data_IF_186134738988
#
_entry.id   IF_186134738988
#
_cell.length_a   1.000
_cell.length_b   1.000
_cell.length_c   1.000
_cell.angle_alpha   90.00
_cell.angle_beta   90.00
_cell.angle_gamma   90.00
#
_symmetry.space_group_name_H-M   'P 1'
#
loop_
_entity.id
_entity.type
_entity.pdbx_description
1 polymer ?
#
# COMPACT_ATOMS: atom_id res chain seq x y z
N UNK A 1 14.41 15.22 -11.04
CA UNK A 1 13.37 15.66 -11.39
C UNK A 1 12.68 14.24 -11.37
N UNK A 2 11.30 14.42 -10.21
CA UNK A 2 10.81 13.17 -9.81
C UNK A 2 10.05 12.49 -11.56
N UNK A 3 9.70 11.17 -11.45
CA UNK A 3 8.99 10.45 -12.61
C UNK A 3 7.39 10.95 -12.49
N UNK A 4 6.54 10.34 -13.64
CA UNK A 4 4.95 10.27 -13.53
C UNK A 4 4.90 10.05 -11.60
N UNK A 5 3.55 10.62 -11.07
CA UNK A 5 2.93 10.15 -9.70
C UNK A 5 2.08 9.14 -10.29
N UNK A 6 2.24 8.11 -9.56
CA UNK A 6 0.94 7.09 -9.59
C UNK A 6 -0.35 7.49 -8.72
N UNK A 7 -1.30 7.19 -9.56
CA UNK A 7 -2.46 8.00 -8.69
C UNK A 7 -3.10 6.27 -8.22
N UNK A 8 -3.84 7.07 -7.13
CA UNK A 8 -4.96 5.96 -6.43
C UNK A 8 -5.97 5.33 -7.11
N UNK A 9 -6.29 5.85 -8.12
CA UNK A 9 -7.27 5.50 -8.65
C UNK A 9 -6.68 4.97 -10.52
N UNK A 10 -7.23 3.88 -11.08
CA UNK A 10 -7.09 3.11 -12.01
C UNK A 10 -8.05 3.93 -13.23
N UNK A 11 -7.51 3.38 -14.57
CA UNK A 11 -8.94 3.87 -15.80
C UNK A 11 -9.82 2.36 -15.62
N UNK A 12 -10.94 2.28 -16.44
CA UNK A 12 -12.33 2.02 -16.21
C UNK A 12 -11.47 0.20 -16.10
N UNK A 13 -10.46 -0.40 -17.59
CA UNK A 13 -10.28 -1.56 -17.58
C UNK A 13 -8.75 -1.78 -16.43
N UNK A 14 -8.72 -1.08 -15.44
CA UNK A 14 -8.26 -1.27 -14.26
C UNK A 14 -6.68 -0.88 -14.52
N UNK A 15 -5.63 -0.06 -15.52
CA UNK A 15 -4.95 -0.09 -15.57
C UNK A 15 -4.22 1.08 -14.78
N UNK A 16 -3.33 1.13 -14.33
CA UNK A 16 -2.39 2.72 -13.59
C UNK A 16 -2.96 3.80 -14.34
N UNK A 17 -3.33 4.86 -13.64
CA UNK A 17 -3.08 6.14 -13.98
C UNK A 17 -2.12 6.95 -13.47
N UNK A 18 -1.34 7.64 -14.08
CA UNK A 18 -0.40 8.50 -14.10
C UNK A 18 -0.24 9.67 -14.25
N UNK A 19 0.17 10.44 -13.29
CA UNK A 19 0.11 12.54 -13.41
C UNK A 19 1.71 12.82 -13.37
N UNK A 20 1.67 13.22 -14.54
CA UNK A 20 2.89 14.28 -14.13
C UNK A 20 2.37 15.82 -13.97
N UNK A 21 3.90 16.13 -12.80
CA UNK A 21 3.73 17.06 -12.10
C UNK A 21 4.65 17.16 -10.87
N UNK A 22 4.49 18.07 -10.32
CA UNK A 22 6.22 18.38 -9.41
C UNK A 22 5.34 18.53 -7.89
N UNK A 23 4.40 17.66 -8.17
CA UNK A 23 3.44 17.50 -6.83
C UNK A 23 2.72 18.19 -6.17
N UNK A 24 2.50 19.66 -6.28
CA UNK A 24 1.46 20.63 -6.57
C UNK A 24 0.29 20.46 -7.57
N UNK A 25 -0.72 20.94 -6.58
CA UNK A 25 -1.89 21.47 -7.93
C UNK A 25 -3.34 20.60 -6.99
N UNK A 26 -4.38 20.71 -7.97
CA UNK A 26 -5.20 20.07 -7.39
C UNK A 26 -5.55 18.59 -7.26
N UNK A 27 -4.97 18.00 -8.69
CA UNK A 27 -4.97 16.44 -8.72
C UNK A 27 -3.78 15.99 -7.71
N UNK A 28 -3.17 16.68 -7.33
CA UNK A 28 -1.73 15.92 -6.49
C UNK A 28 -3.08 16.11 -5.06
N UNK A 29 -3.05 16.79 -4.64
CA UNK A 29 -3.77 17.43 -3.75
C UNK A 29 -5.22 16.20 -3.25
N UNK A 30 -5.91 16.09 -4.39
CA UNK A 30 -7.01 15.44 -4.48
C UNK A 30 -6.45 13.68 -4.43
N UNK A 31 -5.65 13.46 -4.95
CA UNK A 31 -4.83 12.17 -4.87
C UNK A 31 -4.25 11.90 -3.29
N UNK A 32 -3.53 13.08 -2.50
CA UNK A 32 -3.36 12.40 -1.20
C UNK A 32 -4.42 12.49 -0.39
N UNK A 33 -5.93 13.04 -0.43
CA UNK A 33 -6.88 12.74 0.24
C UNK A 33 -7.44 11.62 -0.14
N UNK A 34 -7.44 10.79 -1.50
CA UNK A 34 -8.15 9.76 -1.79
C UNK A 34 -6.80 8.55 -0.88
N UNK A 35 -5.80 8.86 -1.06
CA UNK A 35 -4.82 8.00 -0.24
C UNK A 35 -4.96 8.12 1.07
N UNK A 36 -5.11 8.62 1.52
CA UNK A 36 -5.10 9.10 3.29
C UNK A 36 -6.68 8.14 3.88
N UNK A 37 -8.07 8.34 3.06
CA UNK A 37 -9.15 7.46 2.91
C UNK A 37 -9.11 6.11 2.85
N UNK A 38 -8.09 5.77 1.95
CA UNK A 38 -7.89 4.20 1.25
C UNK A 38 -7.28 3.79 2.79
N UNK A 39 -6.13 4.46 3.09
CA UNK A 39 -5.49 3.78 4.35
C UNK A 39 -6.13 3.95 5.54
N UNK A 40 -7.07 4.75 6.05
CA UNK A 40 -7.67 4.82 7.07
C UNK A 40 -8.84 3.38 6.77
N UNK A 41 -9.37 3.42 5.62
CA UNK A 41 -10.84 2.22 5.56
C UNK A 41 -10.08 0.76 5.85
N UNK A 42 -8.77 1.02 5.04
CA UNK A 42 -7.81 -0.93 5.44
C UNK A 42 -7.52 -0.76 6.92
N UNK A 43 -7.45 0.58 7.43
CA UNK A 43 -6.88 0.11 8.68
C UNK A 43 -7.92 -0.49 10.03
N UNK A 44 -9.42 0.48 9.46
CA UNK A 44 -10.75 -0.53 10.18
C UNK A 44 -10.90 -1.47 9.85
N UNK A 45 -10.84 -1.85 8.68
CA UNK A 45 -11.52 -3.40 7.71
C UNK A 45 -10.24 -4.30 8.73
N UNK A 46 -9.11 -3.60 8.72
CA UNK A 46 -8.16 -5.33 9.43
C UNK A 46 -8.43 -5.42 10.44
N UNK A 47 -8.78 -4.22 11.34
CA UNK A 47 -9.33 -4.60 12.46
C UNK A 47 -10.36 -5.28 13.32
N UNK A 48 -11.39 -4.99 11.82
CA UNK A 48 -12.55 -5.67 11.93
C UNK A 48 -12.22 -7.25 11.27
N UNK A 49 -11.44 -7.37 11.06
CA UNK A 49 -10.92 -8.59 10.43
C UNK A 49 -9.96 -9.62 11.09
N UNK A 50 -9.45 -8.56 12.02
CA UNK A 50 -8.84 -9.19 13.02
C UNK A 50 -9.67 -9.77 14.47
N UNK A 51 -10.82 -9.13 14.62
CA UNK A 51 -11.98 -9.30 15.35
C UNK A 51 -12.63 -10.85 14.92
N UNK A 52 -13.06 -11.33 13.89
CA UNK A 52 -13.40 -11.80 13.08
C UNK A 52 -12.78 -13.32 13.00
N UNK A 53 -11.53 -13.37 12.91
CA UNK A 53 -10.31 -14.02 12.82
C UNK A 53 -9.57 -14.67 13.83
N UNK A 54 -9.85 -13.93 15.29
CA UNK A 54 -9.33 -13.91 16.34
C UNK A 54 -9.51 -15.87 16.98
N UNK A 55 -8.57 -16.29 17.79
CA UNK A 55 -8.98 -17.67 18.24
C UNK A 55 -9.87 -17.35 19.45
N UNK A 56 -10.66 -18.59 18.93
CA UNK A 56 -11.94 -18.98 20.17
C UNK A 56 -13.07 -17.88 19.10
N UNK A 57 -13.18 -16.94 18.07
CA UNK A 57 -14.18 -15.97 17.88
C UNK A 57 -15.47 -16.98 17.02
N UNK A 58 -16.08 -16.43 17.59
CA UNK A 58 -17.62 -17.37 16.56
C UNK A 58 -17.42 -17.31 15.01
N UNK A 59 -17.89 -18.54 14.50
CA UNK A 59 -17.62 -19.00 13.37
C UNK A 59 -18.62 -18.17 12.84
N UNK A 60 -18.01 -17.76 11.49
CA UNK A 60 -18.85 -16.55 10.59
C UNK A 60 -19.38 -17.84 9.47
N UNK A 61 -20.75 -17.24 8.49
CA UNK A 61 -20.76 -18.37 7.47
C UNK A 61 -20.25 -18.00 6.23
N UNK A 62 -19.55 -18.79 5.30
CA UNK A 62 -18.64 -19.14 4.39
C UNK A 62 -18.97 -17.70 3.57
N UNK A 63 -20.10 -17.18 3.05
CA UNK A 63 -20.24 -16.25 2.32
C UNK A 63 -19.63 -14.66 2.92
N UNK A 64 -19.92 -14.97 4.44
CA UNK A 64 -19.35 -13.62 4.93
C UNK A 64 -17.70 -13.35 5.23
N UNK A 65 -16.46 -15.09 5.53
CA UNK A 65 -15.86 -14.65 5.17
C UNK A 65 -15.16 -14.64 3.20
N UNK A 66 -16.28 -15.03 2.83
CA UNK A 66 -15.78 -14.55 1.51
C UNK A 66 -15.53 -13.33 0.74
N UNK A 67 -16.83 -12.24 1.58
CA UNK A 67 -17.07 -10.94 1.55
C UNK A 67 -15.74 -10.24 1.94
N UNK A 68 -15.37 -10.85 3.40
CA UNK A 68 -14.14 -10.26 4.35
C UNK A 68 -12.88 -10.54 3.19
N UNK A 69 -12.87 -11.81 2.96
CA UNK A 69 -11.40 -12.15 2.11
C UNK A 69 -11.66 -11.17 0.98
N UNK A 70 -12.70 -10.50 0.07
CA UNK A 70 -12.90 -10.25 -1.57
C UNK A 70 -12.17 -8.17 -0.55
N UNK A 71 -12.92 -7.95 0.55
CA UNK A 71 -12.54 -6.63 1.24
C UNK A 71 -11.33 -6.43 1.48
N UNK A 72 -10.87 -7.32 1.96
CA UNK A 72 -9.60 -7.37 2.79
C UNK A 72 -8.38 -7.13 0.73
N UNK A 73 -8.80 -7.90 0.13
CA UNK A 73 -7.90 -8.19 -1.08
C UNK A 73 -7.75 -6.20 -1.89
N UNK A 74 -9.18 -6.32 -1.91
CA UNK A 74 -8.99 -5.03 -2.50
C UNK A 74 -7.99 -3.53 -1.64
N UNK A 75 -8.75 -3.71 0.09
CA UNK A 75 -8.22 -2.83 0.46
C UNK A 75 -6.36 -2.85 0.54
N UNK A 76 -5.81 -4.26 0.77
CA UNK A 76 -3.96 -4.69 0.35
C UNK A 76 -3.91 -3.85 -1.06
N UNK A 77 -4.49 -4.15 -1.99
CA UNK A 77 -4.02 -3.59 -3.31
C UNK A 77 -4.29 -1.76 -3.81
N UNK A 78 -5.15 -1.77 -2.81
CA UNK A 78 -5.34 -0.10 -1.92
C UNK A 78 -3.51 0.36 -1.95
N UNK A 79 -3.39 -0.78 -0.59
CA UNK A 79 -2.05 -0.31 0.12
C UNK A 79 -0.90 -0.12 -0.52
N UNK A 80 -0.87 -1.11 -1.48
CA UNK A 80 0.51 -1.58 -2.50
C UNK A 80 0.81 -0.17 -2.98
N UNK A 81 -0.89 -0.07 -3.59
CA UNK A 81 -0.52 1.12 -4.87
C UNK A 81 0.16 2.70 -4.04
N UNK A 82 -0.55 2.60 -2.76
CA UNK A 82 0.04 4.08 -1.96
C UNK A 82 0.95 3.61 -2.08
N UNK A 83 2.10 2.60 -1.32
CA UNK A 83 2.96 2.16 -1.06
C UNK A 83 4.08 2.63 -2.26
N UNK A 84 3.84 2.12 -3.26
CA UNK A 84 3.97 2.09 -4.53
C UNK A 84 4.63 3.64 -4.80
N UNK A 85 3.24 4.21 -4.66
CA UNK A 85 3.73 5.60 -5.32
C UNK A 85 4.50 6.70 -4.26
N UNK A 86 4.69 6.26 -2.98
CA UNK A 86 4.70 7.08 -2.33
C UNK A 86 6.85 7.02 -2.61
N UNK A 87 6.69 5.53 -2.27
CA UNK A 87 8.40 4.91 -2.56
C UNK A 87 9.16 5.85 -3.42
N UNK A 88 7.89 6.00 -4.87
CA UNK A 88 8.35 6.90 -5.85
C UNK A 88 8.87 8.01 -5.71
N UNK A 89 8.30 8.44 -4.80
CA UNK A 89 8.22 10.54 -4.60
C UNK A 89 9.03 10.56 -3.53
N UNK A 90 9.65 9.46 -3.05
CA UNK A 90 11.07 9.65 -1.94
C UNK A 90 12.20 9.85 -2.88
N UNK A 91 12.80 10.74 -2.14
CA UNK A 91 14.30 11.16 -2.91
C UNK A 91 15.42 10.71 -2.10
N UNK A 92 16.02 9.41 -2.96
CA UNK A 92 17.15 8.92 -2.57
C UNK A 92 18.60 9.37 -2.89
N UNK A 93 19.36 10.01 -2.36
CA UNK A 93 20.86 10.40 -2.47
C UNK A 93 21.19 9.23 -3.17
N UNK A 94 22.56 9.34 -4.32
CA UNK A 94 23.28 8.30 -4.25
C UNK A 94 23.91 7.92 -3.37
N UNK A 95 24.55 8.44 -2.63
CA UNK A 95 25.18 7.62 -1.95
C UNK A 95 24.48 6.68 -0.94
N UNK A 96 22.96 7.18 -0.28
CA UNK A 96 22.46 6.14 0.51
C UNK A 96 22.04 5.04 -0.59
N UNK A 97 21.69 5.38 -1.68
CA UNK A 97 21.21 3.97 -2.63
C UNK A 97 22.85 3.25 -2.43
N UNK A 98 23.84 3.46 -3.33
CA UNK A 98 24.91 2.77 -3.42
C UNK A 98 25.13 2.16 -1.86
N UNK A 99 24.99 2.80 -0.85
CA UNK A 99 25.13 1.59 0.64
C UNK A 99 24.39 0.59 0.81
N UNK A 100 22.59 0.99 0.19
CA UNK A 100 21.98 0.11 0.44
C UNK A 100 21.82 -1.30 -0.61
N UNK A 101 22.13 -1.00 -1.78
CA UNK A 101 23.00 -1.90 -2.38
C UNK A 101 24.13 -2.51 -2.22
N UNK A 102 24.76 -2.73 -1.18
CA UNK A 102 25.75 -3.45 -0.71
C UNK A 102 25.30 -4.71 -0.46
N UNK A 103 24.46 -4.41 1.22
CA UNK A 103 24.39 -5.57 1.96
C UNK A 103 23.11 -6.15 1.63
N UNK A 104 23.35 -6.03 2.17
CA UNK A 104 22.57 -6.73 2.55
C UNK A 104 22.26 -7.19 2.28
N UNK A 105 22.07 -6.80 2.87
CA UNK A 105 22.09 -7.25 3.39
C UNK A 105 21.55 -8.14 3.96
N UNK A 106 21.67 -7.64 4.24
CA UNK A 106 20.89 -7.91 4.94
C UNK A 106 20.63 -8.69 5.38
N UNK A 107 20.80 -8.75 5.49
CA UNK A 107 20.31 -9.20 5.73
C UNK A 107 20.44 -9.90 6.14
N UNK A 108 19.83 -9.36 6.82
CA UNK A 108 18.95 -10.50 7.17
C UNK A 108 18.45 -10.59 7.71
N UNK A 109 18.19 -10.18 7.63
CA UNK A 109 17.44 -10.36 8.00
C UNK A 109 16.91 -10.79 7.69
N UNK A 110 17.71 -11.31 7.82
CA UNK A 110 17.47 -11.96 8.21
C UNK A 110 17.53 -12.54 8.49
N UNK A 111 16.89 -12.31 8.82
CA UNK A 111 17.30 -12.41 9.78
C UNK A 111 16.74 -12.58 9.83
N UNK A 112 16.53 -12.73 9.39
CA UNK A 112 16.06 -13.16 9.86
C UNK A 112 15.53 -13.89 10.50
N UNK A 113 15.14 -13.83 10.16
CA UNK A 113 15.22 -14.67 10.47
C UNK A 113 15.53 -14.81 10.96
N UNK A 114 15.06 -15.01 10.53
CA UNK A 114 15.34 -15.41 11.07
C UNK A 114 15.06 -15.26 11.25
N UNK A 115 15.31 -15.57 11.70
CA UNK A 115 15.17 -15.62 11.90
C UNK A 115 14.95 -15.70 11.78
#
# INVERSE_FOLDING_TARGET
MAGPRLLPWTTEDGRPCYLSTDGKGYISTLADGIETVQLCMGQELLEYARGILAPGAKAQLAIEYRWLACRLSEALLDALRVAESRGERIPVPQEEAAEESEPASVGPLSGRGEG
#
